data_IF_521458148954
#
_entry.id   IF_521458148954
#
_cell.length_a   1.000
_cell.length_b   1.000
_cell.length_c   1.000
_cell.angle_alpha   90.00
_cell.angle_beta   90.00
_cell.angle_gamma   90.00
#
_symmetry.space_group_name_H-M   'P 1'
#
loop_
_entity.id
_entity.type
_entity.pdbx_description
1 polymer ?
#
# COMPACT_ATOMS: atom_id res chain seq x y z
N UNK A 1 -4.65 8.12 0.32
CA UNK A 1 -5.16 6.99 1.21
C UNK A 1 -4.33 6.03 1.13
N UNK A 2 -5.17 4.99 2.51
CA UNK A 2 -3.72 4.07 2.87
C UNK A 2 -4.36 2.81 2.14
N UNK A 3 -3.61 1.47 2.03
CA UNK A 3 -3.94 0.58 1.89
C UNK A 3 -3.18 -0.42 2.96
N UNK A 4 -4.15 -1.61 3.24
CA UNK A 4 -3.08 -2.71 4.29
C UNK A 4 -3.94 -4.06 4.08
N UNK A 5 -3.26 -4.55 4.09
CA UNK A 5 -3.78 -6.22 4.49
C UNK A 5 -4.24 -6.35 5.64
N UNK A 6 -4.96 -7.67 6.13
CA UNK A 6 -5.55 -7.85 7.66
C UNK A 6 -5.96 -10.02 7.30
N UNK A 7 -5.31 -10.69 7.84
CA UNK A 7 -5.81 -11.89 7.70
C UNK A 7 -6.02 -12.37 9.35
N UNK A 8 -6.27 -11.68 10.16
CA UNK A 8 -6.96 -11.81 11.18
C UNK A 8 -8.23 -13.30 11.46
N UNK A 9 -9.12 -12.43 12.29
CA UNK A 9 -10.43 -12.88 12.03
C UNK A 9 -11.27 -13.23 10.64
N UNK A 10 -10.83 -12.36 9.79
CA UNK A 10 -11.32 -11.48 8.43
C UNK A 10 -10.58 -11.40 7.84
N UNK A 11 -9.66 -12.46 6.70
CA UNK A 11 -9.19 -11.54 5.09
C UNK A 11 -9.36 -10.41 4.41
N UNK A 12 -9.04 -9.50 4.62
CA UNK A 12 -9.32 -8.84 3.47
C UNK A 12 -8.02 -8.06 3.27
N UNK A 13 -8.56 -6.81 2.17
CA UNK A 13 -7.51 -5.66 1.89
C UNK A 13 -8.34 -4.82 2.15
N UNK A 14 -7.84 -3.26 2.87
CA UNK A 14 -8.62 -2.32 3.13
C UNK A 14 -7.85 -0.99 2.54
N UNK A 15 -9.22 -0.50 2.63
CA UNK A 15 -8.42 1.30 2.23
C UNK A 15 -8.87 2.12 3.22
N UNK A 16 -8.27 2.93 3.50
CA UNK A 16 -8.67 4.56 4.24
C UNK A 16 -8.11 5.86 4.02
N UNK A 17 -8.65 6.98 4.40
CA UNK A 17 -7.85 8.32 4.29
C UNK A 17 -6.90 8.15 5.19
N UNK A 18 -5.70 9.04 4.85
CA UNK A 18 -4.48 9.40 5.80
C UNK A 18 -4.81 9.58 6.68
N UNK A 19 -5.92 10.05 7.26
CA UNK A 19 -6.15 10.24 8.79
C UNK A 19 -6.80 9.26 9.26
N UNK A 20 -7.55 8.47 8.71
CA UNK A 20 -7.71 6.76 9.28
C UNK A 20 -9.28 6.95 8.97
N UNK A 21 -10.08 8.25 8.32
CA UNK A 21 -11.49 8.02 8.31
C UNK A 21 -12.04 7.03 7.39
N UNK A 22 -13.14 7.20 6.63
CA UNK A 22 -13.58 6.55 5.74
C UNK A 22 -12.98 4.99 5.32
N UNK A 23 -12.77 4.12 6.49
CA UNK A 23 -12.27 3.41 6.31
C UNK A 23 -13.06 2.05 5.67
N UNK A 24 -12.87 1.23 4.43
CA UNK A 24 -13.61 0.20 3.35
C UNK A 24 -12.72 -0.85 3.46
N UNK A 25 -13.28 -2.06 3.69
CA UNK A 25 -12.95 -3.19 2.83
C UNK A 25 -13.46 -3.02 1.53
N UNK A 26 -11.93 -3.42 0.66
CA UNK A 26 -12.05 -3.34 -0.80
C UNK A 26 -11.96 -4.55 -1.87
N UNK A 27 -11.63 -5.74 -0.65
CA UNK A 27 -11.74 -7.30 -1.48
C UNK A 27 -12.13 -7.93 0.45
N UNK A 28 -13.03 -8.32 0.30
CA UNK A 28 -13.74 -9.33 1.58
C UNK A 28 -13.56 -10.65 1.23
N UNK A 29 -13.78 -11.23 0.05
CA UNK A 29 -13.94 -12.32 -0.35
C UNK A 29 -12.84 -12.98 -1.50
N UNK A 30 -13.10 -14.51 -1.26
CA UNK A 30 -11.98 -14.93 -2.27
C UNK A 30 -10.57 -14.67 -1.41
N UNK A 31 -10.31 -14.54 -0.36
CA UNK A 31 -8.80 -13.54 0.20
C UNK A 31 -8.46 -14.29 1.25
N UNK A 32 -7.44 -15.26 2.23
CA UNK A 32 -7.26 -15.61 3.23
C UNK A 32 -5.91 -15.57 4.01
N UNK A 33 -4.80 -15.26 3.23
CA UNK A 33 -3.67 -15.24 3.66
C UNK A 33 -2.74 -14.18 2.76
N UNK A 34 -3.45 -12.71 2.72
CA UNK A 34 -2.73 -11.60 1.96
C UNK A 34 -1.80 -11.00 2.83
N UNK A 35 0.05 -11.09 2.37
CA UNK A 35 1.09 -10.82 3.45
C UNK A 35 1.94 -9.40 2.71
N UNK A 36 1.66 -9.81 1.50
CA UNK A 36 2.06 -8.40 0.66
C UNK A 36 1.47 -7.49 -0.20
N UNK A 37 1.76 -6.46 -0.36
CA UNK A 37 0.37 -5.31 -1.39
C UNK A 37 1.93 -4.61 -1.77
N UNK A 38 1.74 -4.24 -2.98
CA UNK A 38 1.77 -3.51 -3.82
C UNK A 38 0.90 -2.14 -4.45
N UNK A 39 1.20 -0.88 -4.60
CA UNK A 39 0.33 -0.14 -5.13
C UNK A 39 1.03 0.80 -6.78
N UNK A 40 0.19 0.55 -7.43
CA UNK A 40 0.23 1.27 -8.86
C UNK A 40 -0.08 2.56 -8.80
N UNK A 41 0.25 3.60 -8.27
CA UNK A 41 -0.27 5.22 -8.20
C UNK A 41 -0.38 5.36 -9.24
N UNK A 42 0.08 5.41 -10.70
CA UNK A 42 -0.59 5.91 -11.84
C UNK A 42 -1.82 5.78 -12.36
N UNK A 43 -2.16 4.18 -12.16
CA UNK A 43 -3.30 3.31 -12.78
C UNK A 43 -4.25 3.21 -11.78
N UNK A 44 -3.98 3.22 -10.30
CA UNK A 44 -5.08 3.31 -9.42
C UNK A 44 -4.94 1.81 -9.01
N UNK A 45 -4.11 0.72 -9.40
CA UNK A 45 -4.59 -0.44 -8.95
C UNK A 45 -3.58 -0.78 -7.58
N UNK A 46 -4.23 -1.63 -6.79
CA UNK A 46 -3.96 -2.53 -6.00
C UNK A 46 -3.57 -4.26 -6.51
N UNK A 47 -2.37 -4.00 -6.31
CA UNK A 47 -1.82 -5.24 -5.95
C UNK A 47 -1.46 -6.63 -5.08
N UNK A 48 -1.54 -7.72 -4.72
CA UNK A 48 -1.94 -8.25 -3.22
C UNK A 48 -0.91 -9.49 -3.50
N UNK A 49 -0.18 -10.05 -2.84
CA UNK A 49 0.01 -11.55 -2.65
C UNK A 49 -0.68 -12.24 -1.71
N UNK A 50 -1.58 -13.53 -1.86
CA UNK A 50 -2.13 -14.55 -1.24
C UNK A 50 -1.08 -15.85 -0.74
N UNK A 51 -0.51 -15.89 0.19
CA UNK A 51 0.03 -17.40 -0.46
C UNK A 51 -0.59 -18.66 0.17
N UNK A 52 -1.78 -18.71 1.03
CA UNK A 52 -2.64 -19.88 0.92
C UNK A 52 -3.96 -19.93 -0.17
N UNK A 53 -3.95 -19.08 -0.57
CA UNK A 53 -4.39 -19.28 -2.02
C UNK A 53 -3.52 -19.53 -3.45
N UNK A 54 -2.26 -19.33 -3.18
CA UNK A 54 -1.14 -19.23 -4.14
C UNK A 54 -1.53 -18.56 -5.24
N UNK A 55 -1.69 -17.04 -5.14
CA UNK A 55 -1.66 -16.21 -6.30
C UNK A 55 -1.61 -14.68 -5.49
N UNK A 56 -1.41 -14.71 -7.08
CA UNK A 56 -1.35 -12.54 -7.06
C UNK A 56 -2.20 -12.17 -7.69
N UNK A 57 -2.68 -11.25 -7.02
CA UNK A 57 -3.77 -11.02 -7.77
C UNK A 57 -4.06 -9.20 -7.55
N UNK A 58 -4.58 -8.67 -8.69
CA UNK A 58 -5.26 -6.79 -8.47
C UNK A 58 -6.52 -6.77 -8.27
N UNK A 59 -6.94 -5.57 -8.03
CA UNK A 59 -7.82 -4.75 -8.28
C UNK A 59 -7.70 -3.26 -8.51
N UNK A 60 -8.74 -2.71 -8.89
CA UNK A 60 -8.87 -1.11 -8.66
C UNK A 60 -8.78 -0.18 -7.39
N UNK A 61 -8.41 1.04 -7.18
CA UNK A 61 -8.56 1.21 -6.14
C UNK A 61 -10.21 1.53 -4.99
N UNK A 62 -11.10 0.75 -5.77
CA UNK A 62 -12.27 1.10 -5.43
C UNK A 62 -13.03 -0.92 -5.37
N UNK A 63 -11.81 -1.62 -5.63
CA UNK A 63 -11.85 -3.04 -5.37
C UNK A 63 -12.87 -3.80 -6.53
N UNK A 64 -12.71 -3.02 -7.99
CA UNK A 64 -13.52 -3.38 -8.93
C UNK A 64 -12.15 -4.22 -9.67
N UNK A 65 -12.76 -4.69 -11.00
CA UNK A 65 -11.67 -5.16 -12.13
C UNK A 65 -10.77 -6.05 -11.47
N UNK A 66 -11.33 -7.29 -10.58
CA UNK A 66 -10.74 -8.19 -10.15
C UNK A 66 -9.92 -9.07 -10.98
N UNK A 67 -9.06 -9.28 -10.87
CA UNK A 67 -8.43 -10.55 -11.87
C UNK A 67 -7.04 -10.72 -11.36
N UNK A 68 -6.67 -11.95 -11.77
CA UNK A 68 -5.63 -12.59 -11.42
C UNK A 68 -4.90 -12.81 -12.23
N UNK A 69 -3.23 -11.99 -11.49
CA UNK A 69 -2.16 -11.81 -12.61
C UNK A 69 -1.15 -13.42 -12.28
N UNK A 70 -1.51 -13.62 -11.27
CA UNK A 70 -0.38 -15.04 -11.28
C UNK A 70 -1.08 -16.39 -10.19
N UNK A 71 -1.10 -17.49 -10.38
CA UNK A 71 -1.71 -18.75 -9.69
C UNK A 71 -0.63 -20.03 -9.33
N UNK A 72 -0.73 -20.53 -8.59
CA UNK A 72 -0.28 -21.89 -8.67
C UNK A 72 1.07 -21.80 -7.35
N UNK A 73 1.40 -23.24 -7.08
CA UNK A 73 2.57 -23.66 -5.90
C UNK A 73 3.92 -22.52 -6.28
N UNK A 74 4.13 -22.11 -7.06
CA UNK A 74 5.27 -20.76 -7.11
C UNK A 74 5.17 -19.93 -6.61
N UNK A 75 4.17 -19.23 -6.17
CA UNK A 75 3.90 -18.19 -5.33
C UNK A 75 3.40 -18.28 -3.52
N UNK A 76 3.52 -19.81 -3.44
CA UNK A 76 3.49 -20.21 -2.26
C UNK A 76 4.93 -19.35 -0.99
N UNK A 77 6.17 -19.32 -1.42
CA UNK A 77 7.17 -18.71 -1.11
C UNK A 77 7.34 -17.54 -1.85
N UNK A 78 6.73 -17.01 -2.33
CA UNK A 78 6.71 -15.15 -2.77
C UNK A 78 6.72 -14.66 -1.22
N UNK A 79 8.03 -13.41 -1.29
CA UNK A 79 7.34 -12.64 -0.11
C UNK A 79 8.02 -11.26 -0.81
N UNK A 80 7.47 -10.18 0.25
CA UNK A 80 7.18 -8.96 0.01
C UNK A 80 6.56 -8.76 -1.54
N UNK A 81 6.48 -7.52 -2.14
CA UNK A 81 5.87 -6.78 -3.03
C UNK A 81 5.99 -5.88 -3.96
N UNK A 82 6.40 -5.57 -4.85
CA UNK A 82 6.81 -4.19 -5.63
C UNK A 82 6.35 -4.11 -7.22
N UNK A 83 5.37 -2.83 -7.48
CA UNK A 83 5.22 -2.65 -8.84
C UNK A 83 6.04 -1.43 -9.32
N UNK A 84 7.01 -1.59 -10.39
CA UNK A 84 7.08 -0.57 -11.65
C UNK A 84 6.40 -0.82 -13.05
N UNK A 85 6.08 0.17 -14.11
CA UNK A 85 6.03 0.25 -15.16
C UNK A 85 5.29 -1.18 -15.50
N UNK A 86 6.28 -2.49 -16.21
CA UNK A 86 5.11 -3.50 -17.01
C UNK A 86 5.59 -4.76 -15.86
N UNK A 87 6.25 -4.30 -14.78
CA UNK A 87 6.23 -5.74 -13.90
C UNK A 87 5.98 -5.66 -12.52
N UNK A 88 6.31 -6.65 -11.79
CA UNK A 88 5.89 -7.08 -10.09
C UNK A 88 7.65 -7.54 -9.88
N UNK A 89 7.73 -6.91 -9.11
CA UNK A 89 9.38 -7.41 -8.49
C UNK A 89 8.74 -8.41 -6.72
N UNK A 90 9.45 -9.55 -6.71
CA UNK A 90 8.81 -10.05 -5.20
C UNK A 90 10.12 -10.75 -4.88
N UNK A 91 10.38 -11.00 -3.72
CA UNK A 91 11.40 -12.42 -3.00
C UNK A 91 10.90 -13.52 -3.53
N UNK A 92 11.75 -14.38 -3.62
CA UNK A 92 11.20 -16.48 -3.41
C UNK A 92 12.35 -16.82 -1.76
N UNK A 93 11.66 -16.76 -1.21
CA UNK A 93 11.84 -17.37 0.15
C UNK A 93 12.65 -19.26 0.05
N UNK A 94 12.28 -19.46 -0.98
CA UNK A 94 12.98 -21.20 -0.83
C UNK A 94 14.24 -21.28 -1.81
N UNK A 95 14.58 -19.99 -2.78
CA UNK A 95 15.97 -19.80 -3.39
C UNK A 95 16.17 -18.56 -3.31
N UNK A 96 15.96 -17.76 -2.62
CA UNK A 96 16.55 -16.70 -2.04
C UNK A 96 16.76 -15.72 -3.15
N UNK A 97 15.89 -15.73 -4.07
CA UNK A 97 16.13 -15.15 -5.46
C UNK A 97 15.16 -13.27 -5.57
N UNK A 98 15.15 -12.45 -6.02
CA UNK A 98 14.55 -11.89 -6.59
C UNK A 98 13.82 -11.71 -7.56
N UNK A 99 12.79 -12.06 -7.92
CA UNK A 99 12.11 -11.90 -9.28
C UNK A 99 11.23 -10.87 -9.71
N UNK A 100 11.38 -11.31 -11.27
CA UNK A 100 10.65 -9.54 -11.82
C UNK A 100 9.50 -10.63 -12.53
N UNK A 101 8.17 -10.00 -12.87
CA UNK A 101 7.00 -10.93 -13.46
C UNK A 101 6.62 -9.56 -14.06
N UNK A 102 6.44 -10.18 -15.44
CA UNK A 102 5.44 -9.33 -16.12
C UNK A 102 4.40 -9.51 -15.82
N UNK A 103 3.34 -8.18 -15.65
CA UNK A 103 1.78 -8.25 -14.98
C UNK A 103 1.08 -8.07 -15.99
N UNK A 104 1.30 -8.45 -17.24
CA UNK A 104 0.41 -8.46 -18.30
C UNK A 104 0.43 -9.84 -19.21
N UNK A 105 1.67 -10.56 -18.81
CA UNK A 105 1.64 -12.17 -19.39
C UNK A 105 2.89 -12.76 -18.44
N UNK A 106 1.72 -13.38 -17.29
CA UNK A 106 1.64 -14.02 -16.47
C UNK A 106 3.24 -14.94 -16.26
N UNK A 107 3.62 -15.46 -17.87
CA UNK A 107 4.52 -16.50 -17.56
C UNK A 107 6.27 -15.90 -17.50
N UNK A 108 6.19 -14.73 -17.95
CA UNK A 108 7.48 -14.05 -18.34
C UNK A 108 8.52 -13.79 -16.70
N UNK A 109 8.65 -14.57 -16.01
CA UNK A 109 9.23 -14.73 -14.89
C UNK A 109 10.84 -14.66 -15.11
N UNK A 110 11.15 -13.81 -14.56
CA UNK A 110 13.21 -13.75 -14.24
C UNK A 110 13.58 -13.44 -13.24
N UNK A 111 14.68 -14.38 -12.81
CA UNK A 111 15.40 -14.43 -11.60
C UNK A 111 16.56 -13.10 -11.98
N UNK A 112 16.04 -12.31 -11.13
CA UNK A 112 17.55 -11.31 -11.10
C UNK A 112 18.70 -10.90 -10.52
N UNK A 113 18.49 -11.44 -9.32
CA UNK A 113 19.58 -11.63 -8.04
C UNK A 113 19.55 -12.67 -6.93
N UNK A 114 20.39 -13.22 -6.50
CA UNK A 114 19.78 -13.58 -5.38
C UNK A 114 20.55 -12.97 -4.31
N UNK A 115 19.50 -12.73 -2.83
CA UNK A 115 19.74 -11.99 -1.80
C UNK A 115 19.40 -12.54 -0.68
N UNK A 116 19.90 -13.36 0.38
CA UNK A 116 19.51 -14.11 1.39
C UNK A 116 19.19 -13.13 2.24
N UNK A 117 17.93 -13.63 3.13
CA UNK A 117 17.50 -13.07 4.37
C UNK A 117 16.61 -11.70 4.15
N UNK A 118 16.35 -11.89 2.45
CA UNK A 118 15.38 -10.60 2.13
C UNK A 118 14.04 -10.50 2.89
N UNK A 119 13.20 -10.01 3.30
CA UNK A 119 12.39 -9.74 3.31
C UNK A 119 11.00 -8.62 2.89
N UNK A 120 11.47 -7.86 2.36
CA UNK A 120 10.61 -6.56 1.66
C UNK A 120 11.67 -5.92 0.61
N UNK A 121 10.43 -6.07 -0.30
CA UNK A 121 10.86 -5.10 -1.97
C UNK A 121 10.54 -4.05 -1.92
N UNK A 122 11.48 -2.74 -2.50
CA UNK A 122 10.70 -1.57 -2.58
C UNK A 122 11.61 -1.03 -4.15
N UNK A 123 10.53 -0.15 -5.04
CA UNK A 123 11.07 0.60 -6.03
C UNK A 123 11.39 1.93 -5.55
N UNK A 124 12.56 1.93 -5.72
CA UNK A 124 13.65 3.29 -5.19
C UNK A 124 13.65 4.09 -6.85
N UNK A 125 12.90 4.87 -7.29
CA UNK A 125 12.89 5.91 -8.41
C UNK A 125 11.76 6.70 -8.09
N UNK A 126 12.15 8.14 -8.69
CA UNK A 126 11.60 9.19 -8.65
C UNK A 126 9.83 8.96 -8.89
N UNK A 127 9.76 8.72 -10.46
CA UNK A 127 8.25 8.68 -10.84
C UNK A 127 7.16 7.51 -9.88
N UNK A 128 7.89 6.56 -9.05
CA UNK A 128 7.37 6.05 -7.88
C UNK A 128 6.60 7.21 -6.78
N UNK A 129 7.11 8.20 -6.86
CA UNK A 129 7.11 8.95 -5.82
C UNK A 129 6.52 10.59 -6.25
N UNK A 130 5.56 10.37 -6.99
CA UNK A 130 5.41 11.33 -7.18
C UNK A 130 5.10 12.59 -6.54
N UNK A 131 6.02 13.43 -6.90
CA UNK A 131 6.31 15.07 -6.31
C UNK A 131 4.46 15.95 -6.30
N UNK A 132 4.11 16.02 -5.19
CA UNK A 132 3.34 17.63 -5.88
C UNK A 132 3.68 18.32 -5.24
N UNK A 133 3.04 19.49 -6.11
CA UNK A 133 3.19 20.84 -5.83
C UNK A 133 2.82 21.79 -4.81
N UNK A 134 2.03 21.11 -3.95
CA UNK A 134 1.81 21.76 -2.53
C UNK A 134 0.51 20.70 -1.32
N UNK A 135 0.98 20.32 -0.90
CA UNK A 135 -0.17 19.83 -0.07
C UNK A 135 -0.89 20.42 1.39
N UNK A 136 -2.18 19.88 1.90
CA UNK A 136 -2.66 21.12 3.46
C UNK A 136 -1.79 20.94 4.61
N UNK A 137 -0.98 19.93 4.45
CA UNK A 137 -0.02 20.23 5.62
C UNK A 137 1.59 20.70 5.44
N UNK A 138 1.34 21.72 4.61
CA UNK A 138 2.35 22.30 4.49
C UNK A 138 2.84 22.79 5.88
N UNK A 139 3.79 23.56 5.84
CA UNK A 139 4.48 24.40 7.23
C UNK A 139 4.10 25.60 6.89
N UNK A 140 2.98 26.28 8.14
CA UNK A 140 2.62 27.97 8.06
C UNK A 140 3.82 28.75 8.32
N UNK A 141 3.88 29.89 8.53
CA UNK A 141 4.80 30.62 8.92
C UNK A 141 5.09 30.72 10.24
N UNK A 142 4.08 30.04 11.13
CA UNK A 142 4.38 29.94 12.30
C UNK A 142 4.96 28.38 12.85
N UNK A 143 5.64 27.57 11.88
CA UNK A 143 6.17 26.05 12.01
C UNK A 143 5.22 25.46 12.28
N UNK A 144 3.79 25.96 12.25
CA UNK A 144 2.77 24.33 12.62
C UNK A 144 2.29 24.00 11.09
N UNK A 145 2.50 22.37 11.10
CA UNK A 145 2.38 21.89 9.80
C UNK A 145 0.64 21.65 9.58
N UNK A 146 0.36 22.59 8.20
CA UNK A 146 -1.12 22.96 7.96
C UNK A 146 -2.16 24.13 9.29
N UNK A 147 -0.96 23.95 10.26
CA UNK A 147 -1.92 25.05 11.40
C UNK A 147 -2.46 23.76 12.68
N UNK A 148 -1.79 22.95 12.35
CA UNK A 148 -2.09 21.90 13.87
C UNK A 148 -1.07 21.92 14.46
N UNK A 149 -1.80 21.79 16.12
CA UNK A 149 -0.73 21.92 16.94
C UNK A 149 0.22 20.85 17.31
N UNK A 150 -0.23 19.30 16.64
CA UNK A 150 0.67 18.47 17.36
C UNK A 150 0.85 17.14 15.91
N UNK A 151 -0.22 16.92 15.03
CA UNK A 151 -0.22 16.08 13.98
C UNK A 151 -1.04 16.63 13.26
N UNK A 152 -0.26 16.75 11.84
CA UNK A 152 -1.40 16.93 10.53
C UNK A 152 -1.34 15.48 9.78
N UNK A 153 -2.35 15.41 9.23
CA UNK A 153 -2.52 14.12 8.55
C UNK A 153 -3.88 14.57 7.18
N UNK A 154 -3.45 14.39 6.01
CA UNK A 154 -3.77 14.25 4.70
C UNK A 154 -5.16 13.47 4.91
N UNK A 155 -6.04 14.11 4.69
CA UNK A 155 -7.41 13.36 5.01
C UNK A 155 -7.78 12.46 3.06
N UNK A 156 -9.18 13.22 2.98
CA UNK A 156 -9.62 12.76 1.68
C UNK A 156 -8.89 12.45 0.18
N UNK A 157 -8.16 13.76 0.01
CA UNK A 157 -7.41 13.98 -0.68
C UNK A 157 -6.08 14.92 -0.29
N UNK A 158 -4.84 15.56 -1.60
CA UNK A 158 -3.67 16.18 -0.90
C UNK A 158 -4.12 17.56 -0.47
N UNK A 159 -4.81 18.51 -0.55
CA UNK A 159 -5.74 19.52 -0.34
C UNK A 159 -6.71 19.39 0.67
N UNK A 160 -6.73 18.15 1.24
CA UNK A 160 -7.78 18.21 2.83
C UNK A 160 -6.95 18.11 3.83
N UNK A 161 -7.03 18.46 4.57
CA UNK A 161 -6.47 18.01 6.10
C UNK A 161 -7.39 17.43 7.34
N UNK A 162 -6.82 16.64 8.21
CA UNK A 162 -6.79 16.86 9.92
C UNK A 162 -6.07 17.04 10.29
N UNK A 163 -6.39 17.95 11.72
CA UNK A 163 -5.63 17.59 13.06
C UNK A 163 -5.63 16.31 13.97
N UNK A 164 -4.73 15.79 14.25
CA UNK A 164 -5.00 15.11 15.79
C UNK A 164 -4.00 15.08 16.43
N UNK A 165 -4.49 14.55 17.85
CA UNK A 165 -3.55 14.67 19.34
C UNK A 165 -2.62 13.65 19.61
N UNK A 166 -1.85 13.86 19.96
CA UNK A 166 -0.42 12.64 20.36
C UNK A 166 -1.67 12.11 21.27
N UNK A 167 -0.97 10.76 21.68
CA UNK A 167 -1.63 9.93 22.77
C UNK A 167 -1.99 10.64 24.36
N UNK A 168 -2.98 11.08 25.05
CA UNK A 168 -3.13 11.96 26.27
C UNK A 168 -3.83 13.21 26.16
N UNK A 169 -3.99 14.00 24.89
CA UNK A 169 -3.99 15.06 24.52
C UNK A 169 -5.79 14.94 24.04
N UNK A 170 -6.59 16.25 24.10
CA UNK A 170 -8.01 16.27 23.51
C UNK A 170 -8.04 17.06 22.48
N UNK A 171 -8.33 16.84 21.45
CA UNK A 171 -8.19 18.01 20.18
C UNK A 171 -9.32 18.77 20.16
N UNK A 172 -9.25 20.28 20.75
CA UNK A 172 -9.79 21.49 20.97
C UNK A 172 -11.25 21.75 19.74
N UNK A 173 -12.46 22.45 20.36
CA UNK A 173 -12.97 22.77 18.99
C UNK A 173 -12.85 23.42 18.22
N UNK A 174 -11.59 23.92 17.85
CA UNK A 174 -10.87 25.08 16.90
C UNK A 174 -10.79 23.78 15.83
N UNK A 175 -10.52 22.66 16.08
CA UNK A 175 -10.01 21.15 15.06
C UNK A 175 -8.78 21.28 14.78
N UNK A 176 -7.61 22.08 15.49
CA UNK A 176 -6.34 22.29 15.56
C UNK A 176 -5.75 22.18 17.17
N UNK A 177 -6.05 22.58 18.17
CA UNK A 177 -5.48 22.58 19.26
C UNK A 177 -5.62 21.61 20.25
N UNK A 178 -4.39 21.05 20.66
CA UNK A 178 -4.43 19.82 21.71
C UNK A 178 -4.68 20.28 23.39
N UNK A 179 -5.45 19.77 23.89
CA UNK A 179 -5.13 20.13 25.32
C UNK A 179 -5.33 18.78 25.89
#
# INVERSE_FOLDING_TARGET
KLFFTDYGNAAKVERCDMDGMNRTWIVDSKIEQPTALALDLVNKYVYWLDIYLDSVEVVDYQGRRRHTIMKGKQVRHLCGLAVFENYLYTLNSDNLSVLRINRFNSTDVQSLARLANAKEIRVYQKRAQTAVRSHACEVDPYGMPGGCSHICLLSSNYKARTCRCRTGFILGSDGRSCK
#
